data_IF_645078359799
#
_entry.id   IF_645078359799
#
_cell.length_a   1.000
_cell.length_b   1.000
_cell.length_c   1.000
_cell.angle_alpha   90.00
_cell.angle_beta   90.00
_cell.angle_gamma   90.00
#
_symmetry.space_group_name_H-M   'P 1'
#
loop_
_entity.id
_entity.type
_entity.pdbx_description
1 polymer ?
#
# COMPACT_ATOMS: atom_id res chain seq x y z
N UNK A 1 71.05 27.92 64.86
CA UNK A 1 70.63 28.95 65.25
C UNK A 1 69.04 29.23 64.78
N UNK A 2 68.37 28.88 65.76
CA UNK A 2 67.92 29.51 67.01
C UNK A 2 66.33 30.09 65.61
N UNK A 3 65.61 30.21 66.27
CA UNK A 3 64.55 29.59 67.44
C UNK A 3 62.76 29.60 67.00
N UNK A 4 62.20 28.77 67.90
CA UNK A 4 60.58 28.59 67.58
C UNK A 4 60.51 30.15 68.83
N UNK A 5 59.47 30.48 69.21
CA UNK A 5 57.79 29.28 69.55
C UNK A 5 56.73 30.61 68.95
N UNK A 6 55.54 30.02 69.16
CA UNK A 6 54.26 29.79 70.18
C UNK A 6 53.22 29.94 69.38
N UNK A 7 52.64 29.49 69.63
CA UNK A 7 51.33 28.78 70.25
C UNK A 7 50.07 30.40 70.67
N UNK A 8 48.87 30.01 70.07
CA UNK A 8 47.62 30.61 71.24
C UNK A 8 46.37 29.97 70.36
N UNK A 9 45.80 29.24 70.56
CA UNK A 9 44.77 28.96 71.42
C UNK A 9 43.41 29.55 70.88
N UNK A 10 42.07 29.30 70.97
CA UNK A 10 40.83 29.44 71.70
C UNK A 10 40.01 30.34 70.33
N UNK A 11 38.89 29.47 70.40
CA UNK A 11 37.51 29.68 70.59
C UNK A 11 36.80 29.29 70.16
N UNK A 12 35.55 28.28 70.24
CA UNK A 12 33.99 28.04 69.99
C UNK A 12 33.44 29.07 68.93
N UNK A 13 33.08 28.77 67.93
CA UNK A 13 31.41 28.75 68.15
C UNK A 13 30.66 28.15 66.77
N UNK A 14 29.92 27.07 66.60
CA UNK A 14 28.39 26.71 66.04
C UNK A 14 28.26 27.42 65.69
N UNK A 15 27.10 27.41 65.15
CA UNK A 15 25.46 27.51 64.73
C UNK A 15 25.47 26.81 63.68
N UNK A 16 24.46 25.88 63.65
CA UNK A 16 23.31 25.29 62.93
C UNK A 16 22.87 26.05 61.43
N UNK A 17 23.40 25.69 60.29
CA UNK A 17 22.49 26.26 59.10
C UNK A 17 21.68 25.30 58.56
N UNK A 18 20.48 25.39 58.63
CA UNK A 18 19.62 23.99 58.10
C UNK A 18 19.91 24.01 56.41
N UNK A 19 20.11 23.20 56.52
CA UNK A 19 20.14 22.30 54.97
C UNK A 19 18.52 22.20 54.19
N UNK A 20 18.15 22.86 53.69
CA UNK A 20 17.28 23.73 52.94
C UNK A 20 17.53 22.77 51.65
N UNK A 21 17.45 21.44 51.49
CA UNK A 21 17.07 20.52 50.19
C UNK A 21 15.74 21.24 49.62
N UNK A 22 15.69 22.10 48.52
CA UNK A 22 14.87 22.03 47.70
C UNK A 22 15.19 21.02 46.74
N UNK A 23 13.98 20.31 46.45
CA UNK A 23 13.17 19.05 45.70
C UNK A 23 12.73 19.74 44.41
N UNK A 24 13.62 19.86 43.83
CA UNK A 24 13.05 20.85 41.95
C UNK A 24 12.42 19.25 41.80
N UNK A 25 11.11 19.29 41.97
CA UNK A 25 9.95 18.32 41.52
C UNK A 25 10.06 18.52 40.23
N UNK A 26 11.05 18.50 39.02
CA UNK A 26 11.22 18.27 37.84
C UNK A 26 9.87 17.37 37.19
N UNK A 27 8.71 18.27 37.26
CA UNK A 27 7.46 17.51 35.93
C UNK A 27 8.04 18.12 34.62
N UNK A 28 8.42 16.30 34.13
CA UNK A 28 8.47 16.02 33.23
C UNK A 28 7.19 15.97 32.08
N UNK A 29 6.63 17.49 31.94
CA UNK A 29 5.56 17.75 31.39
C UNK A 29 6.21 17.16 29.70
N UNK A 30 6.28 16.03 29.36
CA UNK A 30 5.87 15.38 28.27
C UNK A 30 4.85 15.89 27.46
N UNK A 31 5.92 17.10 27.07
CA UNK A 31 4.44 17.19 25.59
C UNK A 31 4.23 16.75 24.66
N UNK A 32 3.01 16.45 23.76
CA UNK A 32 2.40 15.20 22.98
C UNK A 32 3.30 15.64 22.03
N UNK A 33 4.31 14.88 21.13
CA UNK A 33 4.83 14.90 20.13
C UNK A 33 4.11 14.63 19.30
N UNK A 34 3.51 16.27 18.70
CA UNK A 34 2.84 16.39 17.07
C UNK A 34 4.04 15.52 16.32
N UNK A 35 3.40 14.74 15.97
CA UNK A 35 4.28 14.16 14.73
C UNK A 35 3.51 15.14 13.22
N UNK A 36 4.62 15.68 12.94
CA UNK A 36 4.56 16.84 11.90
C UNK A 36 4.03 15.98 10.95
N UNK A 37 2.35 15.77 10.33
CA UNK A 37 1.89 15.26 9.77
C UNK A 37 2.62 15.23 7.94
N UNK A 38 2.92 14.19 7.60
CA UNK A 38 3.67 14.75 6.34
C UNK A 38 2.79 14.44 4.98
N UNK A 39 2.68 15.25 3.78
CA UNK A 39 2.24 15.86 2.64
C UNK A 39 1.33 14.41 2.30
N UNK A 40 1.26 13.28 2.13
CA UNK A 40 0.47 12.34 1.70
C UNK A 40 -0.49 12.20 2.59
N UNK A 41 -0.74 12.13 4.15
CA UNK A 41 -1.57 12.69 5.32
C UNK A 41 -2.77 12.77 5.31
N UNK A 42 -2.57 14.40 4.17
CA UNK A 42 -3.32 15.16 4.12
C UNK A 42 -4.68 14.77 3.85
N UNK A 43 -5.82 15.57 4.33
CA UNK A 43 -7.38 14.64 3.80
C UNK A 43 -7.35 14.80 2.69
N UNK A 44 -7.11 16.05 2.06
CA UNK A 44 -6.93 16.83 0.47
C UNK A 44 -6.33 15.77 -0.34
N UNK A 45 -4.81 15.74 -0.15
CA UNK A 45 -4.01 14.40 -0.93
C UNK A 45 -4.79 13.13 -1.21
N UNK A 46 -5.00 12.82 -0.13
CA UNK A 46 -5.97 11.44 0.05
C UNK A 46 -7.08 11.22 -0.83
N UNK A 47 -8.19 12.55 -0.62
CA UNK A 47 -8.88 12.47 -1.39
C UNK A 47 -8.80 12.41 -2.46
N UNK A 48 -8.12 13.15 -3.50
CA UNK A 48 -7.38 13.85 -4.64
C UNK A 48 -6.46 12.28 -5.47
N UNK A 49 -5.46 11.95 -4.67
CA UNK A 49 -5.26 10.94 -5.13
C UNK A 49 -6.14 9.41 -4.94
N UNK A 50 -7.11 9.62 -4.38
CA UNK A 50 -8.02 8.33 -4.52
C UNK A 50 -8.80 8.50 -5.64
N UNK A 51 -9.09 9.46 -5.90
CA UNK A 51 -9.95 9.94 -7.33
C UNK A 51 -8.51 9.90 -8.27
N UNK A 52 -7.70 10.27 -8.22
CA UNK A 52 -6.81 9.44 -9.96
C UNK A 52 -6.56 8.41 -9.53
N UNK A 53 -6.46 7.27 -8.85
CA UNK A 53 -6.18 6.10 -8.63
C UNK A 53 -7.35 5.14 -9.09
N UNK A 54 -8.54 5.31 -8.38
CA UNK A 54 -9.78 4.78 -8.55
C UNK A 54 -10.62 5.03 -9.55
N UNK A 55 -10.37 6.45 -10.35
CA UNK A 55 -11.72 6.65 -10.90
C UNK A 55 -11.30 7.29 -12.18
N UNK A 56 -9.75 7.01 -12.88
CA UNK A 56 -9.22 7.13 -13.93
C UNK A 56 -8.88 5.97 -14.42
N UNK A 57 -7.87 5.52 -15.95
CA UNK A 57 -7.61 4.70 -16.38
C UNK A 57 -6.19 5.14 -16.92
N UNK A 58 -5.29 4.54 -16.70
CA UNK A 58 -4.06 4.65 -17.34
C UNK A 58 -3.57 4.56 -19.20
N UNK A 59 -4.52 3.95 -19.70
CA UNK A 59 -5.35 3.98 -21.13
C UNK A 59 -6.46 5.22 -21.34
N UNK A 60 -6.82 5.73 -20.66
CA UNK A 60 -7.99 6.89 -21.06
C UNK A 60 -7.60 8.00 -20.25
N UNK A 61 -8.34 9.07 -20.52
CA UNK A 61 -8.23 10.31 -20.03
C UNK A 61 -9.73 10.63 -19.29
N UNK A 62 -10.38 9.54 -19.69
CA UNK A 62 -12.09 9.64 -19.23
C UNK A 62 -12.11 9.27 -17.82
N UNK A 63 -12.79 10.19 -16.83
CA UNK A 63 -13.08 9.72 -15.13
C UNK A 63 -14.07 8.51 -15.57
N UNK A 64 -13.98 7.43 -14.97
CA UNK A 64 -14.68 5.92 -15.03
C UNK A 64 -15.88 6.05 -13.49
N UNK A 65 -16.76 5.11 -13.91
CA UNK A 65 -17.33 4.97 -12.59
C UNK A 65 -16.34 4.13 -11.83
N UNK A 66 -16.78 4.03 -10.16
CA UNK A 66 -16.04 3.31 -9.28
C UNK A 66 -15.98 1.83 -9.60
N UNK A 67 -15.00 1.49 -9.72
CA UNK A 67 -15.13 -0.51 -9.94
C UNK A 67 -14.75 -0.89 -8.89
N UNK A 68 -15.12 -1.70 -8.20
CA UNK A 68 -14.47 -2.89 -7.19
C UNK A 68 -15.32 -4.26 -7.07
N UNK A 69 -14.45 -5.28 -6.34
CA UNK A 69 -15.17 -6.78 -6.46
C UNK A 69 -16.21 -6.11 -4.96
N UNK A 70 -17.54 -6.62 -5.38
CA UNK A 70 -18.51 -7.39 -4.40
C UNK A 70 -18.84 -8.57 -4.10
N UNK A 71 -18.11 -9.62 -4.55
CA UNK A 71 -18.27 -10.85 -4.17
C UNK A 71 -17.10 -11.55 -3.93
N UNK A 72 -16.79 -12.75 -2.98
CA UNK A 72 -15.76 -13.63 -3.06
C UNK A 72 -14.39 -13.67 -4.26
N UNK A 73 -13.09 -13.02 -3.83
CA UNK A 73 -12.07 -13.27 -4.84
C UNK A 73 -12.03 -15.01 -5.07
N UNK A 74 -12.15 -15.87 -5.81
CA UNK A 74 -11.64 -17.09 -5.82
C UNK A 74 -9.97 -17.46 -7.31
N UNK A 75 -8.82 -16.97 -6.50
CA UNK A 75 -7.54 -17.09 -7.42
C UNK A 75 -7.36 -18.59 -7.60
N UNK A 76 -6.84 -18.29 -8.82
CA UNK A 76 -5.86 -19.90 -9.22
C UNK A 76 -4.50 -18.86 -9.68
N UNK A 77 -3.50 -19.88 -9.28
CA UNK A 77 -2.16 -19.75 -10.10
C UNK A 77 -2.13 -20.42 -11.07
N UNK A 78 -1.44 -19.73 -12.51
CA UNK A 78 -0.95 -20.73 -13.44
C UNK A 78 0.76 -20.79 -13.53
N UNK A 79 1.24 -21.61 -13.48
CA UNK A 79 2.84 -21.67 -13.75
C UNK A 79 3.22 -22.32 -15.16
N UNK A 80 3.56 -20.79 -15.92
CA UNK A 80 3.91 -21.41 -17.45
C UNK A 80 5.45 -21.35 -17.39
N UNK A 81 6.39 -21.18 -16.45
CA UNK A 81 7.76 -21.05 -16.03
C UNK A 81 7.90 -21.72 -14.44
N UNK A 82 9.17 -21.80 -14.47
CA UNK A 82 10.08 -22.37 -13.33
C UNK A 82 9.49 -21.33 -12.38
N UNK A 83 10.14 -21.94 -10.50
CA UNK A 83 9.98 -20.92 -9.79
C UNK A 83 8.74 -20.80 -8.77
N UNK A 84 8.02 -21.91 -9.43
CA UNK A 84 6.58 -22.16 -8.69
C UNK A 84 6.82 -21.87 -7.25
N UNK A 85 7.00 -22.62 -6.19
CA UNK A 85 7.20 -22.11 -4.67
C UNK A 85 7.48 -20.54 -4.72
N UNK A 86 8.56 -19.69 -5.32
CA UNK A 86 8.84 -18.50 -5.11
C UNK A 86 7.26 -17.75 -5.75
N UNK A 87 7.01 -18.09 -6.77
CA UNK A 87 5.30 -17.36 -7.21
C UNK A 87 4.58 -17.54 -6.47
N UNK A 88 3.98 -18.39 -6.00
CA UNK A 88 2.79 -19.08 -5.15
C UNK A 88 3.32 -18.73 -3.65
N UNK A 89 4.35 -18.38 -3.25
CA UNK A 89 4.60 -17.90 -2.15
C UNK A 89 4.25 -16.46 -1.75
N UNK A 90 5.04 -15.63 -2.93
CA UNK A 90 4.87 -14.24 -3.25
C UNK A 90 3.11 -13.60 -3.28
N UNK A 91 2.90 -14.41 -4.19
CA UNK A 91 1.11 -14.09 -4.40
C UNK A 91 0.43 -14.18 -3.37
N UNK A 92 0.52 -15.29 -2.68
CA UNK A 92 -0.24 -16.07 -1.05
C UNK A 92 -0.13 -14.90 0.18
N UNK A 93 1.05 -14.34 -0.01
CA UNK A 93 1.50 -13.34 0.92
C UNK A 93 0.80 -11.61 0.91
N UNK A 94 1.28 -11.60 -1.05
CA UNK A 94 0.10 -10.17 -0.66
C UNK A 94 -1.06 -10.42 -1.38
N UNK A 95 -1.72 -11.38 -1.64
CA UNK A 95 -3.22 -11.70 -1.43
C UNK A 95 -4.16 -11.76 -0.34
N UNK A 96 -3.09 -12.41 0.68
CA UNK A 96 -3.72 -12.33 2.00
C UNK A 96 -4.12 -10.60 2.92
N UNK A 97 -2.69 -10.24 2.16
CA UNK A 97 -2.46 -8.83 2.98
C UNK A 97 -3.75 -7.93 2.28
N UNK A 98 -3.43 -7.77 1.01
CA UNK A 98 -5.31 -7.43 0.35
C UNK A 98 -6.61 -8.04 1.03
N UNK A 99 -6.64 -9.24 1.95
CA UNK A 99 -7.37 -9.25 2.44
C UNK A 99 -7.88 -8.88 3.50
N UNK A 100 -7.14 -8.80 4.16
CA UNK A 100 -6.52 -7.84 5.40
C UNK A 100 -7.01 -6.67 5.56
N UNK A 101 -6.57 -6.22 4.43
CA UNK A 101 -6.94 -4.14 4.46
C UNK A 101 -8.49 -4.34 4.10
N UNK A 102 -9.00 -4.76 2.77
CA UNK A 102 -10.15 -4.60 2.22
C UNK A 102 -11.22 -5.26 3.39
N UNK A 103 -10.97 -6.24 3.74
CA UNK A 103 -11.94 -7.39 3.85
C UNK A 103 -12.89 -8.51 3.33
N UNK A 104 -12.20 -8.01 1.77
CA UNK A 104 -12.62 -9.11 1.12
C UNK A 104 -12.28 -10.69 1.43
N UNK A 105 -12.86 -11.79 1.12
CA UNK A 105 -12.81 -13.04 0.95
C UNK A 105 -11.97 -13.43 -0.24
N UNK A 106 -10.62 -13.50 -0.34
CA UNK A 106 -9.29 -14.03 -0.96
C UNK A 106 -8.99 -15.24 -1.10
N UNK A 107 -9.36 -15.77 -2.01
CA UNK A 107 -9.23 -17.67 -1.43
C UNK A 107 -8.28 -18.33 -2.31
N UNK A 108 -7.52 -18.84 -2.24
CA UNK A 108 -6.90 -20.06 -3.31
C UNK A 108 -8.02 -20.92 -3.77
N UNK A 109 -8.06 -21.43 -5.50
CA UNK A 109 -8.50 -22.31 -5.99
C UNK A 109 -7.70 -23.05 -6.33
N UNK A 110 -7.97 -24.96 -6.52
CA UNK A 110 -6.78 -26.03 -7.74
C UNK A 110 -7.83 -26.13 -9.06
N UNK A 111 -8.89 -25.19 -8.88
CA UNK A 111 -9.68 -25.54 -9.90
C UNK A 111 -9.58 -23.92 -11.15
N UNK A 112 -8.98 -24.11 -12.09
CA UNK A 112 -9.13 -22.89 -12.94
C UNK A 112 -10.66 -22.26 -13.15
N UNK A 113 -11.42 -23.46 -13.61
CA UNK A 113 -13.01 -22.77 -14.12
C UNK A 113 -13.43 -22.65 -13.01
N UNK A 114 -13.79 -22.26 -11.23
CA UNK A 114 -13.70 -21.79 -10.46
C UNK A 114 -13.10 -20.51 -10.23
N UNK A 115 -12.41 -20.15 -10.66
CA UNK A 115 -11.21 -18.70 -10.43
C UNK A 115 -12.03 -17.98 -10.92
N UNK A 116 -11.90 -16.32 -10.23
CA UNK A 116 -12.63 -15.12 -10.77
C UNK A 116 -11.04 -14.69 -11.28
N UNK A 117 -10.03 -14.71 -10.63
CA UNK A 117 -8.52 -13.98 -10.89
C UNK A 117 -8.28 -15.13 -11.15
N UNK A 118 -7.21 -14.97 -12.41
CA UNK A 118 -5.89 -15.97 -13.03
C UNK A 118 -4.99 -14.89 -12.45
N UNK A 119 -3.89 -15.64 -12.49
CA UNK A 119 -2.41 -14.87 -12.57
C UNK A 119 -1.54 -15.85 -12.91
N UNK A 120 -0.89 -15.21 -13.84
CA UNK A 120 0.00 -16.51 -15.06
C UNK A 120 1.13 -15.84 -14.78
N UNK A 121 2.23 -16.63 -14.21
CA UNK A 121 3.81 -16.81 -14.71
C UNK A 121 4.24 -17.20 -15.77
N UNK A 122 4.83 -16.15 -16.23
CA UNK A 122 5.11 -16.99 -18.11
C UNK A 122 6.45 -16.40 -18.27
N UNK A 123 6.85 -15.98 -19.39
CA UNK A 123 7.73 -15.90 -20.06
C UNK A 123 7.51 -14.58 -20.92
N UNK A 124 8.48 -13.76 -21.41
CA UNK A 124 8.42 -12.68 -22.56
C UNK A 124 7.71 -13.08 -23.91
N UNK A 125 8.10 -14.38 -24.14
CA UNK A 125 7.65 -14.99 -25.38
C UNK A 125 6.86 -15.20 -25.87
N UNK A 126 6.11 -15.52 -24.16
CA UNK A 126 4.60 -15.87 -24.43
C UNK A 126 3.74 -15.20 -24.35
N UNK A 127 4.24 -13.35 -24.11
CA UNK A 127 3.34 -12.60 -23.53
C UNK A 127 2.13 -12.16 -24.84
N UNK A 128 2.81 -12.15 -25.82
CA UNK A 128 2.02 -11.39 -27.21
C UNK A 128 0.68 -12.64 -27.33
N UNK A 129 0.87 -13.42 -27.37
CA UNK A 129 0.19 -14.99 -27.65
C UNK A 129 -1.23 -14.67 -26.03
N UNK A 130 -0.73 -14.68 -24.90
CA UNK A 130 -1.44 -14.24 -23.87
C UNK A 130 -2.13 -13.09 -23.41
N UNK A 131 -1.59 -12.00 -24.18
CA UNK A 131 -2.68 -10.94 -24.50
C UNK A 131 -3.94 -11.25 -25.23
N UNK A 132 -3.59 -12.36 -26.49
CA UNK A 132 -4.91 -12.46 -27.60
C UNK A 132 -5.47 -13.18 -26.62
N UNK A 133 -5.03 -14.55 -26.02
CA UNK A 133 -5.92 -15.54 -25.42
C UNK A 133 -6.61 -15.09 -23.85
N UNK A 134 -5.64 -14.67 -23.31
CA UNK A 134 -6.10 -14.85 -21.84
C UNK A 134 -6.67 -13.05 -21.45
N UNK A 135 -6.56 -11.81 -22.53
CA UNK A 135 -6.88 -10.76 -21.96
C UNK A 135 -7.84 -10.56 -23.39
N UNK A 136 -8.59 -11.52 -24.27
CA UNK A 136 -9.33 -11.45 -25.05
C UNK A 136 -8.77 -10.49 -26.14
N UNK A 137 -7.78 -9.78 -26.54
CA UNK A 137 -7.13 -8.09 -26.99
C UNK A 137 -7.04 -8.74 -28.41
N UNK A 138 -8.16 -8.27 -29.27
CA UNK A 138 -7.99 -8.85 -30.47
C UNK A 138 -7.28 -7.60 -31.50
N UNK A 139 -6.70 -6.43 -30.87
CA UNK A 139 -6.17 -5.63 -31.88
C UNK A 139 -5.03 -5.53 -32.03
N UNK A 140 -4.21 -6.16 -32.71
CA UNK A 140 -2.62 -6.19 -33.15
C UNK A 140 -1.48 -5.24 -32.42
N UNK A 141 -2.23 -3.93 -33.21
CA UNK A 141 -1.63 -2.74 -32.77
C UNK A 141 -1.59 -2.43 -31.48
N UNK A 142 -2.59 -2.67 -30.34
CA UNK A 142 -2.17 -2.95 -28.69
C UNK A 142 -2.02 -4.19 -28.37
N UNK A 143 -1.88 -5.31 -29.05
CA UNK A 143 -0.76 -6.34 -28.51
C UNK A 143 0.78 -6.32 -28.77
N UNK A 144 1.06 -5.90 -30.13
CA UNK A 144 1.90 -5.31 -30.12
C UNK A 144 2.89 -3.79 -29.54
N UNK A 145 1.91 -3.41 -28.75
CA UNK A 145 2.47 -2.43 -27.90
C UNK A 145 2.62 -2.84 -26.72
N UNK A 146 1.92 -3.47 -26.15
CA UNK A 146 2.03 -4.15 -24.59
C UNK A 146 2.99 -4.85 -24.60
N UNK A 147 3.21 -6.11 -25.60
CA UNK A 147 4.25 -6.48 -25.17
C UNK A 147 5.32 -6.26 -25.04
N UNK A 148 5.74 -4.78 -25.74
CA UNK A 148 6.58 -4.24 -25.88
C UNK A 148 7.22 -3.47 -24.80
N UNK A 149 6.31 -2.39 -24.57
CA UNK A 149 6.50 -1.29 -23.46
C UNK A 149 6.13 -1.93 -22.06
N UNK A 150 5.18 -2.88 -21.73
CA UNK A 150 5.17 -3.54 -20.10
C UNK A 150 5.17 -4.51 -20.04
N UNK A 151 6.06 -4.28 -18.58
CA UNK A 151 6.92 -5.10 -17.93
C UNK A 151 6.06 -6.35 -17.14
N UNK A 152 4.68 -6.18 -16.70
CA UNK A 152 3.87 -6.78 -15.97
C UNK A 152 2.38 -6.16 -17.01
N UNK A 153 1.14 -7.02 -16.42
CA UNK A 153 0.21 -6.47 -16.98
C UNK A 153 -0.82 -6.86 -16.26
N UNK A 154 -2.10 -6.04 -15.72
CA UNK A 154 -3.23 -6.72 -15.81
C UNK A 154 -4.41 -6.25 -16.37
N UNK A 155 -5.84 -6.69 -16.28
CA UNK A 155 -6.76 -6.47 -16.91
C UNK A 155 -7.76 -7.23 -16.11
N UNK A 156 -8.99 -6.72 -15.64
CA UNK A 156 -10.45 -6.91 -15.25
C UNK A 156 -11.45 -6.84 -16.08
N UNK A 157 -12.93 -7.35 -16.08
CA UNK A 157 -14.17 -6.86 -16.69
C UNK A 157 -15.45 -6.80 -15.63
N UNK A 158 -15.76 -5.87 -16.06
CA UNK A 158 -16.39 -5.37 -15.16
C UNK A 158 -18.40 -5.85 -15.77
N UNK A 159 -19.53 -5.76 -14.41
CA UNK A 159 -21.28 -5.81 -14.72
C UNK A 159 -21.07 -4.87 -15.10
N UNK A 160 -22.50 -4.58 -15.47
CA UNK A 160 -23.45 -3.09 -15.20
C UNK A 160 -23.03 -2.35 -14.51
N UNK A 161 -23.55 -3.11 -13.40
CA UNK A 161 -23.26 -1.97 -12.28
C UNK A 161 -21.93 -2.09 -11.97
N UNK A 162 -21.01 -1.81 -12.30
CA UNK A 162 -19.42 -1.87 -12.34
C UNK A 162 -18.98 -2.51 -11.32
N UNK A 163 -19.31 -3.52 -10.53
CA UNK A 163 -19.04 -4.56 -10.02
C UNK A 163 -17.60 -5.51 -10.84
N UNK A 164 -16.38 -5.29 -10.31
CA UNK A 164 -15.59 -6.45 -10.99
C UNK A 164 -16.27 -7.84 -10.66
N UNK A 165 -15.92 -9.01 -11.66
CA UNK A 165 -16.24 -10.18 -11.96
C UNK A 165 -15.27 -10.95 -12.37
N UNK A 166 -14.38 -10.47 -13.03
CA UNK A 166 -13.45 -11.61 -13.44
C UNK A 166 -11.96 -10.64 -13.60
N UNK A 167 -11.05 -11.28 -13.33
CA UNK A 167 -9.44 -10.78 -13.53
C UNK A 167 -8.77 -11.38 -13.97
N UNK A 168 -7.27 -11.19 -14.95
CA UNK A 168 -6.22 -11.77 -15.10
C UNK A 168 -5.01 -11.19 -14.84
N UNK A 169 -4.11 -11.55 -14.56
CA UNK A 169 -2.62 -10.90 -14.07
C UNK A 169 -1.88 -11.68 -15.07
N UNK A 170 -0.68 -11.11 -15.88
CA UNK A 170 0.35 -12.04 -16.58
C UNK A 170 1.53 -11.10 -15.83
N UNK A 171 2.46 -11.80 -15.42
CA UNK A 171 3.81 -11.70 -15.17
C UNK A 171 4.88 -12.31 -16.05
N UNK A 172 5.55 -11.88 -16.97
CA UNK A 172 6.61 -12.72 -17.75
C UNK A 172 7.56 -12.62 -16.81
N UNK A 173 8.09 -13.45 -16.33
CA UNK A 173 9.10 -13.87 -14.98
C UNK A 173 10.55 -13.14 -15.45
N UNK A 174 10.75 -13.84 -16.64
CA UNK A 174 12.38 -13.46 -17.15
C UNK A 174 12.00 -12.00 -17.02
N UNK A 175 11.39 -11.10 -18.06
CA UNK A 175 11.35 -9.83 -17.90
C UNK A 175 11.65 -8.83 -16.82
N UNK A 176 10.25 -8.90 -15.68
CA UNK A 176 10.64 -8.47 -14.78
C UNK A 176 11.41 -8.83 -14.03
N UNK A 177 12.58 -9.78 -14.09
CA UNK A 177 13.45 -10.15 -13.46
C UNK A 177 14.84 -9.11 -14.13
N UNK A 178 14.69 -9.63 -15.20
CA UNK A 178 15.86 -8.39 -15.88
C UNK A 178 15.11 -7.13 -15.78
N UNK A 179 14.36 -6.39 -15.01
CA UNK A 179 14.02 -5.04 -14.45
C UNK A 179 14.11 -5.20 -13.44
N UNK A 180 14.37 -6.22 -12.70
CA UNK A 180 14.06 -5.92 -11.01
C UNK A 180 12.94 -5.80 -10.80
N UNK A 181 12.09 -6.19 -11.44
CA UNK A 181 10.44 -5.93 -10.96
C UNK A 181 9.18 -7.11 -10.37
N UNK A 182 9.64 -8.05 -10.10
CA UNK A 182 9.59 -9.00 -9.56
C UNK A 182 8.41 -8.79 -8.88
N UNK A 183 9.04 -8.51 -8.10
CA UNK A 183 7.87 -8.20 -6.99
C UNK A 183 7.29 -7.14 -6.67
N UNK A 184 8.03 -5.93 -7.78
CA UNK A 184 6.60 -4.92 -7.95
C UNK A 184 5.48 -5.31 -8.54
N UNK A 185 6.04 -6.18 -9.82
CA UNK A 185 4.81 -6.78 -10.64
C UNK A 185 3.80 -7.25 -9.72
N UNK A 186 4.29 -8.15 -8.83
CA UNK A 186 3.21 -9.24 -7.85
C UNK A 186 2.14 -8.10 -7.04
N UNK A 187 3.13 -7.20 -6.44
CA UNK A 187 2.69 -5.98 -5.76
C UNK A 187 1.58 -5.13 -6.28
N UNK A 188 2.14 -4.79 -7.30
CA UNK A 188 1.08 -3.14 -8.24
C UNK A 188 -0.21 -4.11 -8.86
N UNK A 189 0.01 -5.18 -9.55
CA UNK A 189 -0.98 -5.90 -10.36
C UNK A 189 -1.92 -6.02 -10.15
N UNK A 190 -1.85 -7.15 -8.64
CA UNK A 190 -2.64 -7.63 -7.86
C UNK A 190 -2.85 -6.63 -7.14
N UNK A 191 -2.89 -5.51 -6.97
CA UNK A 191 -3.39 -4.52 -5.88
C UNK A 191 -4.16 -3.59 -7.29
N UNK A 192 -3.96 -3.36 -8.10
CA UNK A 192 -4.44 -2.83 -9.04
C UNK A 192 -6.42 -3.00 -10.17
N UNK A 193 -6.18 -4.67 -9.27
CA UNK A 193 -6.93 -5.55 -9.88
C UNK A 193 -8.42 -5.60 -8.94
N UNK A 194 -8.32 -5.33 -7.75
CA UNK A 194 -9.11 -4.81 -6.89
C UNK A 194 -9.69 -3.25 -7.33
N UNK A 195 -9.68 -2.92 -8.22
CA UNK A 195 -10.15 -1.48 -8.82
C UNK A 195 -9.57 -0.60 -8.43
N UNK A 196 -8.27 -0.31 -8.48
CA UNK A 196 -7.46 1.02 -8.21
C UNK A 196 -6.34 1.23 -9.61
N UNK A 197 -7.04 0.72 -10.99
CA UNK A 197 -6.56 0.87 -12.10
C UNK A 197 -5.41 2.03 -13.13
N UNK A 198 -5.75 2.94 -11.90
CA UNK A 198 -4.51 3.79 -12.73
C UNK A 198 -3.22 4.59 -12.03
N UNK A 199 -1.76 4.18 -12.96
CA UNK A 199 -0.48 4.99 -12.84
C UNK A 199 -0.88 6.34 -12.78
N UNK A 200 -0.03 6.83 -11.75
CA UNK A 200 0.16 8.47 -11.92
C UNK A 200 1.36 9.09 -11.09
N UNK A 201 2.25 9.82 -11.61
CA UNK A 201 3.15 9.91 -11.36
C UNK A 201 2.74 11.44 -10.35
N UNK A 202 1.96 12.05 -10.02
CA UNK A 202 1.13 12.94 -9.13
C UNK A 202 0.43 12.12 -7.63
N UNK A 203 0.74 11.16 -7.36
CA UNK A 203 0.38 10.18 -6.51
C UNK A 203 2.14 9.45 -5.92
N UNK A 204 2.27 10.35 -4.71
CA UNK A 204 3.26 10.00 -3.95
C UNK A 204 3.17 9.97 -2.73
N UNK A 205 3.62 8.83 -1.29
CA UNK A 205 4.07 7.56 -1.97
C UNK A 205 3.11 6.24 -2.37
N UNK A 206 3.16 5.88 -3.23
CA UNK A 206 2.61 4.92 -4.42
C UNK A 206 2.81 3.85 -4.84
N UNK A 207 2.83 2.63 -5.07
CA UNK A 207 3.07 1.80 -6.17
C UNK A 207 2.19 2.19 -7.16
N UNK A 208 1.70 2.67 -7.18
CA UNK A 208 1.09 3.40 -8.87
C UNK A 208 1.78 4.41 -8.85
N UNK A 209 3.31 5.11 -8.50
CA UNK A 209 3.91 5.95 -9.45
C UNK A 209 5.40 5.35 -9.89
N UNK A 210 5.33 5.52 -11.02
CA UNK A 210 6.00 4.82 -11.82
C UNK A 210 7.22 5.34 -11.51
N UNK A 211 7.35 6.57 -11.15
CA UNK A 211 8.78 7.11 -11.05
C UNK A 211 9.16 7.00 -9.27
N UNK A 212 8.45 6.69 -8.61
CA UNK A 212 8.67 6.38 -7.56
C UNK A 212 9.15 4.82 -7.45
N UNK A 213 10.63 5.06 -6.27
CA UNK A 213 11.17 3.47 -5.84
C UNK A 213 9.91 2.25 -4.97
N UNK A 214 9.31 2.62 -4.83
CA UNK A 214 8.41 1.81 -3.98
C UNK A 214 7.50 0.45 -4.81
N UNK A 215 8.39 -0.80 -4.44
CA UNK A 215 8.09 -1.99 -4.81
C UNK A 215 7.51 -2.63 -4.38
N UNK A 216 6.56 -1.83 -2.99
CA UNK A 216 5.76 -2.34 -1.90
C UNK A 216 4.91 -1.16 -1.41
N UNK A 217 3.49 -2.19 -1.11
CA UNK A 217 2.27 -1.09 -0.81
C UNK A 217 3.06 0.14 0.25
N UNK A 218 2.70 1.31 -0.12
CA UNK A 218 2.79 2.43 1.12
C UNK A 218 1.83 2.57 2.16
N UNK A 219 2.02 3.31 2.82
CA UNK A 219 0.96 3.57 3.80
C UNK A 219 -0.45 4.58 3.06
N UNK A 220 -0.40 5.38 1.85
CA UNK A 220 -1.03 5.80 1.14
C UNK A 220 -1.60 4.87 0.26
N UNK A 221 -1.32 3.69 -0.33
CA UNK A 221 -1.88 2.90 -0.87
C UNK A 221 -2.96 1.86 0.11
N UNK A 222 -2.29 1.73 1.11
CA UNK A 222 -3.00 1.23 2.42
C UNK A 222 -4.36 1.57 2.67
N UNK A 223 -4.14 3.01 2.88
CA UNK A 223 -5.56 4.08 3.18
C UNK A 223 -6.27 4.23 2.04
N UNK A 224 -5.92 3.83 0.57
CA UNK A 224 -7.07 3.86 -0.92
C UNK A 224 -7.28 2.95 -0.95
N UNK A 225 -6.78 1.66 -0.52
CA UNK A 225 -7.70 0.70 -0.30
C UNK A 225 -8.62 0.05 0.22
N UNK A 226 -8.49 0.80 2.18
CA UNK A 226 -9.02 0.76 2.90
C UNK A 226 -10.36 1.60 2.65
N UNK A 227 -10.76 2.81 1.71
CA UNK A 227 -10.94 3.39 1.33
C UNK A 227 -12.46 3.18 0.34
N UNK A 228 -11.27 2.40 -0.44
CA UNK A 228 -12.13 1.69 -1.98
C UNK A 228 -13.31 0.13 -1.12
N UNK A 229 -12.99 -0.30 0.16
CA UNK A 229 -13.12 -1.20 0.10
C UNK A 229 -14.41 -0.72 1.50
N UNK A 230 -14.11 0.59 1.95
CA UNK A 230 -15.32 1.29 3.19
C UNK A 230 -16.50 1.04 2.41
N UNK A 231 -17.82 0.75 3.67
CA UNK A 231 -18.94 -0.10 3.51
C UNK A 231 -19.89 1.69 2.82
N UNK A 232 -19.43 2.23 2.92
CA UNK A 232 -19.90 3.36 2.27
C UNK A 232 -19.81 4.06 0.69
N UNK A 233 -18.58 3.17 0.49
CA UNK A 233 -17.98 3.47 -1.18
C UNK A 233 -19.01 2.19 -1.89
N UNK A 234 -19.43 2.27 -2.85
CA UNK A 234 -20.11 1.44 -3.59
C UNK A 234 -19.69 1.66 -5.23
N UNK A 235 -19.74 0.27 -6.11
CA UNK A 235 -19.22 0.17 -7.14
C UNK A 235 -20.54 0.90 -8.19
N UNK A 236 -19.85 1.54 -9.20
CA UNK A 236 -20.30 2.50 -10.54
C UNK A 236 -20.77 3.50 -9.74
N UNK A 237 -20.02 4.37 -8.65
CA UNK A 237 -20.70 5.77 -8.01
C UNK A 237 -19.50 6.52 -8.90
N UNK A 238 -19.92 8.01 -8.95
CA UNK A 238 -19.39 8.69 -10.00
C UNK A 238 -18.45 9.48 -9.03
N UNK A 239 -17.42 9.97 -9.60
CA UNK A 239 -16.60 11.06 -8.68
C UNK A 239 -17.36 12.02 -7.84
N UNK A 240 -18.49 13.28 -8.73
CA UNK A 240 -19.25 13.95 -7.85
C UNK A 240 -20.02 13.34 -6.16
N UNK A 241 -20.18 11.81 -6.21
CA UNK A 241 -20.77 11.31 -5.49
C UNK A 241 -19.96 10.78 -4.22
N UNK A 242 -18.45 10.70 -4.76
CA UNK A 242 -17.33 9.63 -4.06
C UNK A 242 -16.55 10.89 -3.77
N UNK A 243 -16.49 12.02 -4.26
CA UNK A 243 -15.84 13.22 -2.98
C UNK A 243 -16.09 13.30 -1.57
N UNK A 244 -17.57 13.77 -1.76
CA UNK A 244 -17.89 13.93 -0.18
C UNK A 244 -18.04 12.82 1.00
N UNK A 245 -18.34 11.60 0.23
CA UNK A 245 -18.48 10.35 1.09
C UNK A 245 -17.07 10.04 1.58
N UNK A 246 -15.68 10.54 0.98
CA UNK A 246 -14.27 9.95 0.96
C UNK A 246 -13.97 11.36 2.38
N UNK A 247 -14.77 12.41 2.28
CA UNK A 247 -14.27 13.49 3.56
C UNK A 247 -14.86 13.18 4.31
N UNK A 248 -15.99 12.56 4.49
CA UNK A 248 -16.64 11.95 5.42
C UNK A 248 -15.87 11.08 6.74
N UNK A 249 -15.45 10.13 6.07
CA UNK A 249 -14.62 9.14 6.05
C UNK A 249 -13.65 9.27 6.61
N UNK A 250 -12.53 10.37 6.24
CA UNK A 250 -11.47 11.07 6.49
C UNK A 250 -11.77 11.61 8.00
N UNK A 251 -12.58 12.57 8.09
CA UNK A 251 -13.24 13.12 9.24
C UNK A 251 -13.05 12.41 10.44
N UNK A 252 -13.40 10.80 10.57
CA UNK A 252 -14.45 10.55 11.45
C UNK A 252 -12.54 9.79 12.11
N UNK A 253 -12.91 9.49 13.69
CA UNK A 253 -12.12 9.75 14.47
C UNK A 253 -11.54 8.42 14.08
N UNK A 254 -11.69 7.60 13.88
CA UNK A 254 -11.09 5.83 13.51
C UNK A 254 -10.52 6.21 12.25
N UNK A 255 -10.66 6.51 11.14
CA UNK A 255 -9.81 6.93 10.14
C UNK A 255 -8.75 7.89 10.41
N UNK A 256 -9.53 8.92 11.06
CA UNK A 256 -8.15 9.70 11.66
C UNK A 256 -6.44 9.05 12.36
N UNK A 257 -6.72 7.93 12.97
CA UNK A 257 -6.21 6.93 13.85
C UNK A 257 -5.32 5.78 12.33
N UNK A 258 -6.55 5.59 11.64
CA UNK A 258 -5.69 4.76 10.74
C UNK A 258 -4.76 5.37 9.34
N UNK A 259 -4.41 6.91 9.40
CA UNK A 259 -3.96 7.65 8.52
C UNK A 259 -2.21 8.04 9.79
N UNK A 260 -2.69 8.30 10.29
CA UNK A 260 -1.56 8.20 11.28
C UNK A 260 -0.51 6.75 11.81
N UNK A 261 -1.60 5.58 11.81
CA UNK A 261 -0.66 4.33 11.59
C UNK A 261 -0.38 3.57 10.40
N UNK A 262 -1.22 4.07 9.58
CA UNK A 262 -1.02 3.63 7.98
C UNK A 262 0.61 2.94 7.50
N UNK A 263 1.43 3.51 7.82
CA UNK A 263 3.14 3.29 7.88
C UNK A 263 3.09 1.94 8.56
N UNK A 264 2.52 2.11 9.68
CA UNK A 264 2.89 0.61 10.75
C UNK A 264 2.45 -0.48 9.98
N UNK A 265 0.69 0.14 9.90
CA UNK A 265 -0.10 -1.41 9.84
C UNK A 265 0.07 -1.78 8.20
N UNK A 266 0.57 -1.01 7.23
CA UNK A 266 0.65 -1.57 5.81
C UNK A 266 2.27 -2.91 6.01
N UNK A 267 3.22 -2.40 6.95
CA UNK A 267 4.51 -3.04 7.41
C UNK A 267 4.65 -4.40 8.14
N UNK A 268 3.48 -4.54 8.77
CA UNK A 268 3.20 -5.91 9.68
C UNK A 268 2.70 -7.23 8.54
N UNK A 269 2.24 -7.09 7.23
CA UNK A 269 2.03 -7.87 6.90
C UNK A 269 2.62 -7.93 4.96
N UNK A 270 2.45 -8.97 4.37
CA UNK A 270 2.73 -8.99 2.87
C UNK A 270 4.10 -9.74 2.82
N UNK A 271 4.59 -8.89 1.52
CA UNK A 271 5.74 -9.33 1.16
C UNK A 271 7.12 -8.10 2.24
N UNK A 272 6.41 -7.50 3.08
CA UNK A 272 7.29 -6.93 4.30
C UNK A 272 7.82 -7.95 5.03
N UNK A 273 6.86 -8.63 5.08
CA UNK A 273 7.15 -10.49 6.16
C UNK A 273 8.64 -11.24 5.68
N UNK A 274 9.16 -10.92 4.29
CA UNK A 274 9.65 -11.69 3.36
C UNK A 274 11.36 -10.63 4.17
N UNK A 275 11.10 -8.90 3.98
CA UNK A 275 12.39 -8.23 4.38
C UNK A 275 12.55 -8.02 5.83
N UNK A 276 12.25 -8.84 7.06
CA UNK A 276 12.95 -9.24 8.61
C UNK A 276 13.30 -10.45 8.55
#
# INVERSE_FOLDING_TARGET
>A
MIEKPSNHQRHFLTPHLARYLLFFAACCFSAPSFSEQTHWQLPNYIVDSFVEIALKNEYSKVVSPLRKWQQPIYYFIEHRTADEELHTKITNLHLAHLSNITGLKIIPTDNADKANLTIIFSTEKQLAQELKSDFNLLDQRQILKFSRQSVCLANFATKSDNSIHKAVVIIPVDRARAHAKLLSCVVEELTQVLGLPNDSDNVFPSIFNDKSHNDYLSGLDYLLLSLLYHPQIKAGMKQKKVKPILRNIIQSPKFKQQIEQANYLVNQQGIYLLLN
#
